data_IF_744063332219
#
_entry.id   IF_744063332219
#
_cell.length_a   1.000
_cell.length_b   1.000
_cell.length_c   1.000
_cell.angle_alpha   90.00
_cell.angle_beta   90.00
_cell.angle_gamma   90.00
#
_symmetry.space_group_name_H-M   'P 1'
#
loop_
_entity.id
_entity.type
_entity.pdbx_description
1 polymer ?
#
# COMPACT_ATOMS: atom_id res chain seq x y z
N UNK A 1 -22.42 -2.97 3.77
CA UNK A 1 -21.12 -2.49 4.33
C UNK A 1 -19.97 -4.17 4.37
N UNK A 2 -18.86 -3.47 4.50
CA UNK A 2 -18.10 -4.67 3.49
C UNK A 2 -17.74 -5.72 5.34
N UNK A 3 -17.83 -7.23 4.67
CA UNK A 3 -17.92 -7.95 5.48
C UNK A 3 -16.42 -8.77 5.78
N UNK A 4 -15.92 -9.01 6.74
CA UNK A 4 -14.79 -9.52 7.21
C UNK A 4 -14.95 -11.28 6.78
N UNK A 5 -14.12 -12.04 6.14
CA UNK A 5 -14.69 -12.90 6.07
C UNK A 5 -13.70 -14.21 7.01
N UNK A 6 -12.38 -13.57 6.99
CA UNK A 6 -11.43 -14.42 7.69
C UNK A 6 -10.32 -13.93 7.60
N UNK A 7 -9.32 -14.31 8.07
CA UNK A 7 -7.60 -14.06 7.74
C UNK A 7 -6.81 -15.45 7.61
N UNK A 8 -5.75 -15.14 6.62
CA UNK A 8 -5.05 -15.86 6.08
C UNK A 8 -3.11 -15.99 6.69
N UNK A 9 -2.44 -16.39 7.23
CA UNK A 9 -0.93 -16.17 7.05
C UNK A 9 -0.28 -17.09 6.60
N UNK A 10 0.61 -16.73 6.23
CA UNK A 10 1.28 -17.55 4.78
C UNK A 10 2.95 -17.13 4.97
N UNK A 11 3.74 -17.62 4.53
CA UNK A 11 5.37 -17.53 4.70
C UNK A 11 5.10 -16.84 3.25
N UNK A 12 6.46 -15.59 2.94
CA UNK A 12 6.52 -14.83 1.55
C UNK A 12 7.33 -15.28 1.07
N UNK A 13 8.59 -16.42 1.18
CA UNK A 13 9.87 -16.98 0.95
C UNK A 13 10.07 -16.84 -1.09
N UNK A 14 10.93 -15.87 -1.73
CA UNK A 14 11.07 -15.80 -2.63
C UNK A 14 10.88 -17.57 -3.39
N UNK A 15 11.68 -18.66 -2.56
CA UNK A 15 11.32 -19.65 -2.76
C UNK A 15 10.14 -20.63 -3.28
N UNK A 16 8.89 -19.93 -2.95
CA UNK A 16 7.39 -20.31 -3.25
C UNK A 16 7.31 -20.01 -4.84
N UNK A 17 7.18 -18.47 -5.07
CA UNK A 17 7.50 -17.89 -6.05
C UNK A 17 8.28 -18.85 -7.20
N UNK A 18 9.47 -19.01 -6.96
CA UNK A 18 10.56 -19.76 -7.77
C UNK A 18 9.72 -21.26 -8.24
N UNK A 19 9.23 -22.17 -7.12
CA UNK A 19 8.85 -22.90 -7.45
C UNK A 19 7.74 -23.27 -8.10
N UNK A 20 6.75 -22.18 -7.79
CA UNK A 20 5.46 -21.72 -8.83
C UNK A 20 5.80 -21.60 -10.48
N UNK A 21 6.94 -20.86 -10.65
CA UNK A 21 7.33 -20.07 -12.45
C UNK A 21 8.49 -21.21 -12.85
N UNK A 22 8.86 -22.66 -12.23
CA UNK A 22 9.56 -23.52 -12.75
C UNK A 22 8.55 -24.61 -12.36
N UNK A 23 7.49 -24.70 -12.66
CA UNK A 23 6.80 -25.51 -12.39
C UNK A 23 7.09 -26.83 -11.46
N UNK A 24 7.57 -26.73 -10.41
CA UNK A 24 8.32 -27.39 -8.87
C UNK A 24 6.90 -28.01 -8.34
N UNK A 25 5.87 -27.82 -8.46
CA UNK A 25 4.65 -28.40 -6.92
C UNK A 25 4.85 -28.96 -7.01
N UNK A 26 4.75 -30.54 -8.13
CA UNK A 26 4.79 -31.82 -8.01
C UNK A 26 5.86 -32.54 -7.41
N UNK A 27 7.12 -31.95 -7.47
CA UNK A 27 8.54 -32.10 -7.17
C UNK A 27 8.52 -32.58 -5.46
N UNK A 28 9.29 -33.53 -5.46
CA UNK A 28 9.23 -34.16 -3.81
C UNK A 28 9.63 -33.34 -2.53
N UNK A 29 10.90 -32.50 -3.42
CA UNK A 29 11.33 -31.41 -2.18
C UNK A 29 10.14 -30.07 -1.85
N UNK A 30 9.61 -29.94 -2.86
CA UNK A 30 8.51 -28.77 -2.93
C UNK A 30 7.26 -29.19 -2.74
N UNK A 31 6.41 -30.46 -3.05
CA UNK A 31 5.01 -30.83 -3.09
C UNK A 31 4.44 -30.42 -1.38
N UNK A 32 5.68 -31.07 -0.52
CA UNK A 32 5.05 -30.50 0.81
C UNK A 32 4.16 -29.34 1.23
N UNK A 33 4.92 -27.66 0.86
CA UNK A 33 4.79 -26.91 0.53
C UNK A 33 3.12 -26.44 0.27
N UNK A 34 3.25 -26.98 -1.16
CA UNK A 34 2.10 -26.79 -1.99
C UNK A 34 0.96 -27.46 -1.41
N UNK A 35 0.90 -28.81 -0.73
CA UNK A 35 0.10 -29.38 -0.31
C UNK A 35 -0.48 -28.81 0.87
N UNK A 36 -0.01 -28.11 1.37
CA UNK A 36 -0.09 -27.14 2.53
C UNK A 36 -0.86 -25.63 2.13
N UNK A 37 -0.80 -25.47 0.81
CA UNK A 37 -1.28 -24.09 0.22
C UNK A 37 -2.76 -24.83 -0.14
N UNK A 38 -2.91 -26.02 -0.78
CA UNK A 38 -4.18 -26.40 -1.17
C UNK A 38 -5.55 -25.53 -0.45
N UNK A 39 -5.56 -26.04 0.99
CA UNK A 39 -6.49 -25.51 1.38
C UNK A 39 -6.84 -24.18 1.42
N UNK A 40 -5.89 -23.16 1.72
CA UNK A 40 -6.01 -21.84 1.70
C UNK A 40 -6.60 -21.42 -0.02
N UNK A 41 -6.08 -22.02 -0.86
CA UNK A 41 -6.39 -22.16 -2.28
C UNK A 41 -8.05 -21.92 -2.71
N UNK A 42 -8.21 -23.28 -2.00
CA UNK A 42 -9.96 -24.08 -1.58
C UNK A 42 -10.78 -22.93 -0.82
N UNK A 43 -10.13 -22.48 0.15
CA UNK A 43 -11.26 -21.45 0.72
C UNK A 43 -11.25 -20.37 0.21
N UNK A 44 -9.86 -19.52 -0.58
CA UNK A 44 -10.12 -18.27 -1.06
C UNK A 44 -11.37 -19.06 -2.56
N UNK A 45 -11.16 -19.82 -3.65
CA UNK A 45 -12.17 -20.17 -4.34
C UNK A 45 -13.67 -20.43 -3.93
N UNK A 46 -13.50 -20.49 -2.37
CA UNK A 46 -14.88 -21.31 -2.37
C UNK A 46 -16.01 -20.07 -1.15
N UNK A 47 -14.93 -18.92 -0.94
CA UNK A 47 -15.52 -17.43 -0.09
C UNK A 47 -15.53 -16.64 -1.31
N UNK A 48 -14.69 -16.52 -2.37
CA UNK A 48 -14.36 -15.34 -2.93
C UNK A 48 -14.66 -13.78 -2.93
N UNK A 49 -13.98 -13.65 -1.83
CA UNK A 49 -13.34 -12.40 -1.60
C UNK A 49 -13.21 -11.51 -2.70
N UNK A 50 -13.91 -10.29 -2.77
CA UNK A 50 -13.53 -8.90 -3.62
C UNK A 50 -12.51 -8.38 -3.33
N UNK A 51 -11.94 -8.39 -2.04
CA UNK A 51 -10.68 -7.78 -2.04
C UNK A 51 -9.61 -8.34 -1.24
N UNK A 52 -8.67 -8.65 -1.07
CA UNK A 52 -7.61 -9.00 -0.33
C UNK A 52 -6.92 -7.64 0.36
N UNK A 53 -7.05 -7.44 1.85
CA UNK A 53 -6.38 -6.85 2.50
C UNK A 53 -4.95 -7.19 2.67
N UNK A 54 -3.58 -6.62 2.20
CA UNK A 54 -2.78 -7.65 2.23
C UNK A 54 -1.46 -6.87 3.00
N UNK A 55 -0.73 -7.70 3.42
CA UNK A 55 0.26 -7.38 4.63
C UNK A 55 1.45 -7.87 4.33
N UNK A 56 2.23 -7.24 3.86
CA UNK A 56 3.39 -7.61 3.69
C UNK A 56 4.89 -6.50 4.35
N UNK A 57 5.51 -7.24 3.60
CA UNK A 57 7.35 -6.13 3.71
C UNK A 57 7.74 -6.02 2.42
N UNK A 58 8.23 -4.93 1.98
CA UNK A 58 9.16 -4.60 0.94
C UNK A 58 10.60 -5.06 1.23
N UNK A 59 11.11 -5.98 0.65
CA UNK A 59 12.68 -6.42 0.71
C UNK A 59 13.64 -5.25 0.14
N UNK A 60 13.85 -3.86 -0.25
CA UNK A 60 14.42 -3.18 -0.47
C UNK A 60 14.53 -2.82 -1.80
N UNK A 61 13.16 -3.12 -2.34
CA UNK A 61 12.83 -3.14 -3.76
C UNK A 61 12.20 -1.47 -4.15
N UNK A 62 10.77 -1.42 -3.77
CA UNK A 62 10.37 -0.50 -3.92
C UNK A 62 10.62 0.56 -2.80
N UNK A 63 11.03 0.27 -1.86
CA UNK A 63 10.86 0.92 -0.95
C UNK A 63 12.43 1.20 -0.03
N UNK A 64 13.09 2.07 -0.87
CA UNK A 64 14.62 2.17 -0.36
C UNK A 64 14.56 2.64 0.72
N UNK A 65 16.02 2.61 1.70
CA UNK A 65 16.08 3.25 3.12
C UNK A 65 16.51 4.97 3.32
N UNK A 66 16.36 5.53 1.90
CA UNK A 66 16.44 6.87 1.89
C UNK A 66 14.75 6.95 2.05
N UNK A 67 14.01 6.58 2.06
CA UNK A 67 12.72 6.76 2.41
C UNK A 67 12.00 5.40 2.41
N UNK A 68 12.07 5.49 4.55
CA UNK A 68 11.33 3.68 4.57
C UNK A 68 10.03 4.05 5.50
N UNK A 69 9.17 3.91 5.53
CA UNK A 69 8.17 4.17 6.25
C UNK A 69 7.49 3.03 6.90
N UNK A 70 7.05 3.55 7.85
CA UNK A 70 6.68 2.28 9.19
C UNK A 70 5.07 1.53 8.48
N UNK A 71 4.33 2.13 8.27
CA UNK A 71 2.92 1.66 7.75
C UNK A 71 2.61 2.26 6.41
N UNK A 72 2.94 1.67 5.28
CA UNK A 72 2.33 2.32 3.76
C UNK A 72 1.54 2.00 2.82
N UNK A 73 0.19 2.32 2.94
CA UNK A 73 -0.78 1.91 1.99
C UNK A 73 -0.91 2.13 0.85
N UNK A 74 -0.97 1.04 -0.07
CA UNK A 74 -1.42 1.24 -1.45
C UNK A 74 -2.53 1.49 -2.01
N UNK A 75 -2.72 3.35 -2.63
CA UNK A 75 -3.95 3.57 -2.91
C UNK A 75 -4.07 3.47 -4.71
N UNK A 76 -2.91 2.88 -5.39
CA UNK A 76 -3.55 2.63 -6.69
C UNK A 76 -4.37 1.82 -7.33
N UNK A 77 -4.56 2.13 -8.63
CA UNK A 77 -5.70 1.23 -9.15
C UNK A 77 -5.06 -0.24 -9.74
N UNK A 78 -3.79 -0.42 -9.59
CA UNK A 78 -3.10 -1.73 -10.12
C UNK A 78 -1.60 -1.61 -9.46
N UNK A 79 -1.06 -2.90 -9.61
CA UNK A 79 -0.11 -2.74 -9.02
C UNK A 79 0.78 -4.06 -9.69
N UNK A 80 2.03 -3.47 -10.30
CA UNK A 80 2.96 -4.74 -11.51
C UNK A 80 3.83 -5.22 -10.34
N UNK A 81 4.70 -5.96 -11.16
CA UNK A 81 5.74 -7.20 -10.41
C UNK A 81 7.10 -6.06 -10.29
N UNK A 82 7.86 -5.67 -9.52
CA UNK A 82 8.68 -5.12 -9.52
C UNK A 82 10.11 -5.55 -9.99
N UNK A 83 11.05 -5.41 -10.51
CA UNK A 83 12.81 -6.48 -11.01
C UNK A 83 13.30 -6.22 -9.75
N UNK A 84 13.58 -7.31 -8.89
CA UNK A 84 13.90 -7.49 -7.85
C UNK A 84 15.60 -7.82 -8.59
N UNK A 85 16.39 -7.19 -9.56
CA UNK A 85 17.81 -7.48 -10.56
C UNK A 85 17.74 -8.91 -11.03
N UNK A 86 16.82 -9.20 -10.91
CA UNK A 86 16.43 -10.88 -11.86
C UNK A 86 15.73 -10.20 -12.99
N UNK A 87 15.16 -9.52 -13.63
CA UNK A 87 14.34 -8.77 -14.24
C UNK A 87 12.74 -9.50 -13.62
N UNK A 88 11.67 -8.55 -14.21
CA UNK A 88 10.19 -9.15 -13.15
C UNK A 88 9.71 -10.03 -13.49
N UNK A 89 9.03 -10.88 -12.61
CA UNK A 89 8.64 -12.01 -13.12
C UNK A 89 7.10 -11.80 -14.25
N UNK A 90 7.38 -12.44 -14.81
CA UNK A 90 5.61 -12.98 -15.88
C UNK A 90 4.64 -12.99 -15.28
N UNK A 91 4.18 -12.27 -14.30
CA UNK A 91 3.19 -12.04 -14.48
C UNK A 91 2.01 -11.04 -14.41
N UNK A 92 1.00 -10.91 -14.79
CA UNK A 92 0.00 -9.59 -14.93
C UNK A 92 -0.08 -9.08 -13.61
N UNK A 93 -0.30 -7.50 -14.33
CA UNK A 93 -0.54 -6.56 -12.54
C UNK A 93 -1.83 -7.01 -12.05
N UNK A 94 -1.31 -7.16 -10.49
CA UNK A 94 -3.05 -7.61 -9.70
C UNK A 94 -3.66 -6.03 -9.94
N UNK A 95 -4.72 -5.75 -9.57
CA UNK A 95 -5.90 -4.95 -9.84
C UNK A 95 -5.73 -4.90 -8.14
N UNK A 96 -6.26 -3.08 -8.10
CA UNK A 96 -6.67 -2.45 -6.76
C UNK A 96 -7.82 -2.26 -6.24
N UNK A 97 -8.57 -1.78 -4.83
CA UNK A 97 -9.81 -1.38 -4.81
C UNK A 97 -9.21 -0.01 -4.31
N UNK A 98 -9.00 0.98 -5.34
CA UNK A 98 -8.93 2.41 -4.43
C UNK A 98 -9.84 3.43 -3.88
N UNK A 99 -11.26 2.61 -4.10
CA UNK A 99 -12.07 3.14 -3.17
C UNK A 99 -12.02 2.71 -1.67
N UNK A 100 -12.21 1.92 -1.64
CA UNK A 100 -11.48 0.82 -0.28
C UNK A 100 -10.15 1.41 0.55
N UNK A 101 -9.16 1.81 -0.53
CA UNK A 101 -7.52 1.55 -0.05
C UNK A 101 -8.22 3.36 0.49
N UNK A 102 -8.66 3.77 -0.23
CA UNK A 102 -9.30 5.59 0.21
C UNK A 102 -9.73 5.79 1.66
N UNK A 103 -10.71 4.69 1.71
CA UNK A 103 -11.26 4.95 2.99
C UNK A 103 -10.76 4.13 4.15
N UNK A 104 -9.97 2.84 4.09
CA UNK A 104 -9.02 2.76 4.94
C UNK A 104 -7.85 3.69 5.46
N UNK A 105 -7.49 4.26 4.31
CA UNK A 105 -6.17 5.43 4.71
C UNK A 105 -6.84 6.51 5.89
N UNK A 106 -8.09 6.85 5.31
CA UNK A 106 -8.98 8.08 6.05
C UNK A 106 -9.23 7.86 7.37
N UNK A 107 -9.57 6.20 7.72
CA UNK A 107 -9.83 5.63 8.92
C UNK A 107 -8.45 5.48 9.83
N UNK A 108 -7.74 5.16 9.34
CA UNK A 108 -6.62 4.56 10.13
C UNK A 108 -5.56 6.58 10.21
N UNK A 109 -6.13 6.90 9.73
CA UNK A 109 -5.24 8.44 10.13
C UNK A 109 -6.15 9.24 11.05
N UNK A 110 -7.42 8.98 10.92
CA UNK A 110 -8.44 9.39 11.64
C UNK A 110 -8.20 9.00 13.03
N UNK A 111 -7.71 7.67 13.43
CA UNK A 111 -7.48 6.94 14.28
C UNK A 111 -6.24 7.42 15.18
N UNK A 112 -5.59 8.17 14.50
CA UNK A 112 -3.87 8.44 15.19
C UNK A 112 -3.25 7.25 14.64
N UNK A 113 -3.31 6.58 13.32
CA UNK A 113 -1.81 6.24 12.77
C UNK A 113 -1.76 6.84 11.71
N UNK A 114 -0.35 7.37 12.00
CA UNK A 114 0.56 7.81 11.13
C UNK A 114 1.40 6.93 9.67
N UNK A 115 0.25 7.03 9.04
CA UNK A 115 0.65 6.49 7.85
C UNK A 115 1.10 6.84 6.67
N UNK A 116 1.64 6.38 5.60
CA UNK A 116 1.98 6.70 4.22
C UNK A 116 1.60 6.24 3.68
N UNK A 117 1.44 6.85 2.24
CA UNK A 117 0.31 6.01 1.17
C UNK A 117 1.52 6.01 -0.31
N UNK A 118 1.55 5.13 -1.06
CA UNK A 118 1.98 5.16 -2.22
C UNK A 118 1.20 4.50 -3.75
N UNK A 119 1.78 4.92 -4.56
CA UNK A 119 1.08 4.81 -5.75
C UNK A 119 2.16 4.70 -7.21
N UNK A 120 1.97 3.69 -8.10
CA UNK A 120 3.43 3.34 -9.02
C UNK A 120 4.45 3.30 -8.87
N UNK A 121 4.11 2.24 -7.95
CA UNK A 121 5.48 1.37 -7.36
C UNK A 121 4.90 0.20 -7.81
N UNK A 122 5.95 -0.79 -8.36
CA UNK A 122 5.69 -2.36 -8.79
C UNK A 122 6.09 -3.02 -7.46
N UNK A 123 4.95 -4.09 -6.75
CA UNK A 123 5.93 -4.97 -6.03
C UNK A 123 6.27 -6.19 -5.96
N UNK A 124 7.31 -6.32 -5.02
CA UNK A 124 8.12 -7.60 -4.95
C UNK A 124 8.09 -8.76 -4.13
N UNK A 125 8.37 -9.71 -4.01
CA UNK A 125 8.42 -10.98 -3.99
C UNK A 125 7.28 -11.21 -2.64
N UNK A 126 7.54 -10.49 -1.13
CA UNK A 126 6.61 -10.04 0.00
C UNK A 126 5.20 -9.80 -0.89
N UNK A 127 5.16 -9.90 -1.44
CA UNK A 127 3.19 -9.84 -2.13
C UNK A 127 3.30 -11.18 -3.30
N UNK A 128 4.03 -10.66 -4.69
CA UNK A 128 3.67 -11.74 -5.93
C UNK A 128 4.47 -13.12 -5.47
N UNK A 129 4.91 -13.50 -4.31
CA UNK A 129 5.31 -14.94 -4.11
C UNK A 129 4.09 -15.88 -3.69
N UNK A 130 3.82 -15.65 -2.75
CA UNK A 130 2.65 -16.22 -1.95
C UNK A 130 1.30 -16.04 -2.89
N UNK A 131 0.99 -14.82 -3.35
CA UNK A 131 -0.19 -14.47 -4.23
C UNK A 131 -0.10 -15.44 -5.76
N UNK A 132 1.16 -15.52 -5.94
CA UNK A 132 0.93 -16.70 -7.26
C UNK A 132 0.80 -18.38 -6.67
N UNK A 133 1.03 -18.48 -5.55
CA UNK A 133 0.53 -19.62 -5.47
C UNK A 133 -0.44 -19.85 -4.65
N UNK A 134 -1.49 -19.12 -3.85
CA UNK A 134 -2.87 -18.95 -3.54
C UNK A 134 -3.92 -18.83 -4.25
N UNK A 135 -3.61 -18.36 -5.60
CA UNK A 135 -4.89 -17.72 -6.44
C UNK A 135 -4.49 -17.70 -7.83
N UNK A 136 -5.21 -18.55 -9.08
CA UNK A 136 -4.84 -19.01 -10.10
C UNK A 136 -5.18 -17.23 -10.78
N UNK A 137 -4.07 -17.46 -11.25
CA UNK A 137 -4.21 -16.22 -12.73
C UNK A 137 -3.96 -16.46 -13.82
N UNK A 138 -4.10 -15.59 -14.91
CA UNK A 138 -4.03 -15.74 -16.44
C UNK A 138 -3.76 -14.84 -17.19
N UNK A 139 -3.02 -14.63 -18.55
CA UNK A 139 -2.61 -13.33 -18.84
C UNK A 139 -3.50 -12.41 -19.62
N UNK A 140 -4.57 -13.26 -19.79
CA UNK A 140 -5.70 -12.47 -20.46
C UNK A 140 -7.14 -11.98 -19.04
N UNK A 141 -6.95 -12.85 -18.36
CA UNK A 141 -8.26 -12.53 -17.63
C UNK A 141 -7.49 -11.72 -15.98
N UNK A 142 -6.07 -12.18 -15.81
CA UNK A 142 -5.56 -11.47 -14.57
C UNK A 142 -5.96 -12.45 -13.36
N UNK A 143 -6.28 -11.38 -12.07
CA UNK A 143 -6.19 -12.28 -10.89
C UNK A 143 -7.69 -12.27 -10.74
N UNK A 144 -8.46 -12.95 -9.97
CA UNK A 144 -9.52 -13.10 -9.83
C UNK A 144 -10.07 -11.81 -8.57
N UNK A 145 -9.07 -11.63 -7.39
CA UNK A 145 -9.45 -10.73 -6.42
C UNK A 145 -8.68 -9.69 -6.38
N UNK A 146 -8.94 -8.42 -6.39
CA UNK A 146 -8.31 -7.12 -5.97
C UNK A 146 -7.50 -7.17 -4.90
N UNK A 147 -6.39 -6.31 -4.34
CA UNK A 147 -5.48 -5.94 -3.51
C UNK A 147 -5.30 -4.97 -2.87
N UNK A 148 -5.46 -4.84 -1.99
CA UNK A 148 -4.79 -3.49 -0.68
C UNK A 148 -3.64 -3.92 -0.15
N UNK A 149 -2.07 -3.71 -1.16
CA UNK A 149 -1.46 -3.93 -0.21
C UNK A 149 -0.82 -2.71 0.64
N UNK A 150 -1.04 -3.55 1.90
CA UNK A 150 -0.16 -2.97 3.49
C UNK A 150 1.17 -3.33 3.71
N UNK A 151 2.31 -2.50 2.89
CA UNK A 151 4.04 -2.77 3.63
C UNK A 151 3.84 -2.19 4.59
N UNK A 152 4.90 -2.62 5.85
CA UNK A 152 5.28 -2.62 6.97
C UNK A 152 6.85 -2.73 6.41
N UNK A 153 7.13 -1.14 7.22
CA UNK A 153 8.48 -1.37 7.43
C UNK A 153 9.42 -1.83 8.43
N UNK A 154 9.61 -3.01 8.42
CA UNK A 154 10.20 -4.23 9.25
C UNK A 154 11.33 -4.39 9.74
N UNK A 155 12.57 -3.78 8.37
CA UNK A 155 14.08 -4.26 8.26
C UNK A 155 15.05 -3.29 8.72
N UNK A 156 14.17 -1.83 8.70
CA UNK A 156 15.24 -0.79 9.05
C UNK A 156 14.67 -0.22 10.41
N UNK A 157 15.41 -0.19 11.61
CA UNK A 157 14.91 -0.07 12.75
C UNK A 157 15.42 1.35 13.36
N UNK A 158 14.19 2.08 14.03
CA UNK A 158 13.32 1.39 14.68
C UNK A 158 12.38 1.00 14.28
N UNK A 159 11.69 -0.09 13.88
CA UNK A 159 10.24 -0.50 13.17
C UNK A 159 9.33 -0.72 15.00
N UNK A 160 7.78 -0.95 14.00
CA UNK A 160 6.78 -0.71 15.17
C UNK A 160 6.70 -2.04 15.98
N UNK A 161 6.20 -1.72 17.46
CA UNK A 161 6.33 -2.75 18.14
C UNK A 161 5.03 -3.73 18.00
N UNK A 162 5.19 -5.08 18.47
CA UNK A 162 3.98 -5.91 17.92
C UNK A 162 2.66 -5.32 18.52
N UNK A 163 2.84 -4.92 20.12
CA UNK A 163 1.81 -3.91 20.48
C UNK A 163 0.84 -3.09 18.99
N UNK A 164 1.61 -2.03 18.65
CA UNK A 164 1.51 -1.21 17.36
C UNK A 164 1.08 -2.04 16.44
N UNK A 165 1.49 -2.70 15.46
CA UNK A 165 0.60 -3.94 14.87
C UNK A 165 -0.11 -4.43 15.41
N UNK A 166 -0.38 -4.96 16.18
CA UNK A 166 -2.34 -5.41 16.75
C UNK A 166 -3.03 -4.36 17.03
N UNK A 167 -2.77 -3.69 17.38
CA UNK A 167 -3.56 -2.16 17.57
C UNK A 167 -3.90 -1.44 16.11
N UNK A 168 -2.80 -1.74 15.28
CA UNK A 168 -3.26 -1.36 13.51
C UNK A 168 -4.26 -2.04 13.01
N UNK A 169 -4.02 -3.65 13.34
CA UNK A 169 -4.71 -4.22 13.08
C UNK A 169 -6.64 -4.17 13.64
N UNK A 170 -6.70 -3.56 14.89
CA UNK A 170 -7.90 -3.18 15.27
C UNK A 170 -8.33 -2.21 14.91
N UNK A 171 -7.51 -0.95 14.66
CA UNK A 171 -8.25 -0.06 13.78
C UNK A 171 -8.63 -0.21 12.43
N UNK A 172 -7.76 -1.26 11.49
CA UNK A 172 -7.97 -1.99 9.80
C UNK A 172 -8.87 -2.58 10.20
N UNK A 173 -9.81 -3.22 11.43
CA UNK A 173 -11.35 -3.80 11.23
C UNK A 173 -12.68 -2.68 11.37
N UNK A 174 -12.32 -1.94 11.82
CA UNK A 174 -13.31 -0.89 11.43
C UNK A 174 -12.85 -0.33 10.73
N UNK A 175 -12.25 0.13 10.04
CA UNK A 175 -11.61 0.44 8.56
C UNK A 175 -12.81 0.09 7.80
N UNK A 176 -12.17 -1.43 8.06
CA UNK A 176 -13.00 -2.46 6.67
C UNK A 176 -14.47 -2.44 6.86
N UNK A 177 -14.94 -2.59 7.78
CA UNK A 177 -16.14 -2.87 8.41
C UNK A 177 -17.04 -1.68 8.09
N UNK A 178 -16.43 -0.43 8.38
CA UNK A 178 -17.29 0.81 8.20
C UNK A 178 -17.42 1.39 6.58
N UNK A 179 -16.45 0.61 5.88
CA UNK A 179 -16.93 0.42 4.18
C UNK A 179 -18.33 0.53 3.68
N UNK A 180 -18.70 1.79 3.23
CA UNK A 180 -20.46 1.61 2.96
C UNK A 180 -21.15 0.27 1.86
N UNK A 181 -19.95 -0.07 0.93
CA UNK A 181 -20.34 -1.03 0.40
C UNK A 181 -20.41 -2.37 0.47
N UNK A 182 -21.50 -3.10 -0.17
CA UNK A 182 -21.54 -4.77 0.27
C UNK A 182 -20.38 -6.01 -0.20
N UNK A 183 -19.24 -5.88 0.34
CA UNK A 183 -18.44 -6.75 -0.27
C UNK A 183 -18.05 -7.68 0.73
N UNK A 184 -16.90 -8.46 0.54
CA UNK A 184 -16.31 -9.46 1.10
C UNK A 184 -15.10 -9.69 1.05
N UNK A 185 -14.25 -9.00 2.06
CA UNK A 185 -12.89 -8.94 2.48
C UNK A 185 -12.16 -10.21 3.07
N UNK A 186 -10.88 -10.37 2.63
CA UNK A 186 -10.32 -11.21 3.56
C UNK A 186 -9.22 -10.28 3.69
N UNK A 187 -7.89 -11.03 4.79
CA UNK A 187 -6.87 -10.28 5.28
C UNK A 187 -5.62 -11.31 5.28
N UNK A 188 -4.98 -11.01 4.36
CA UNK A 188 -3.55 -11.53 4.23
C UNK A 188 -2.12 -11.11 5.00
N UNK A 189 -1.56 -11.87 5.92
CA UNK A 189 -0.46 -11.66 6.49
C UNK A 189 0.94 -12.73 5.80
N UNK A 190 1.40 -11.90 5.49
CA UNK A 190 2.54 -12.75 5.05
C UNK A 190 4.23 -12.62 5.89
N UNK A 191 5.49 -13.32 5.56
CA UNK A 191 6.10 -13.68 6.11
C UNK A 191 6.28 -14.60 7.54
N UNK A 192 7.19 -14.72 8.29
CA UNK A 192 7.84 -15.37 8.83
C UNK A 192 8.01 -17.08 8.33
N UNK A 193 8.25 -18.07 9.04
CA UNK A 193 8.20 -18.11 10.52
C UNK A 193 9.68 -17.98 11.14
N UNK A 194 10.19 -18.63 11.90
CA UNK A 194 11.47 -17.97 11.85
C UNK A 194 12.76 -18.72 10.83
N UNK A 195 13.34 -17.71 10.66
CA UNK A 195 14.68 -18.02 9.86
C UNK A 195 15.02 -16.04 10.11
N UNK A 196 16.60 -16.66 9.75
CA UNK A 196 17.54 -15.23 9.64
C UNK A 196 18.61 -15.60 8.64
N UNK A 197 18.53 -14.89 7.71
CA UNK A 197 19.32 -14.90 6.76
C UNK A 197 20.69 -13.73 6.39
N UNK A 198 20.65 -13.17 7.32
CA UNK A 198 22.26 -12.43 7.14
C UNK A 198 22.93 -13.14 8.58
N UNK A 199 24.49 -12.62 8.63
CA UNK A 199 25.51 -12.65 9.37
C UNK A 199 25.75 -13.99 10.07
N UNK A 200 26.73 -14.70 10.97
CA UNK A 200 27.25 -15.55 11.05
C UNK A 200 25.70 -16.69 11.87
N UNK A 201 25.34 -16.37 12.32
CA UNK A 201 23.71 -16.90 12.87
C UNK A 201 22.81 -17.14 11.47
N UNK A 202 23.41 -16.73 10.30
CA UNK A 202 22.22 -17.33 9.34
C UNK A 202 21.97 -19.22 9.04
N UNK A 203 21.04 -19.32 8.67
CA UNK A 203 20.48 -20.62 8.36
C UNK A 203 19.83 -20.90 10.10
N UNK A 204 19.60 -20.24 11.02
CA UNK A 204 19.15 -20.53 12.59
C UNK A 204 17.29 -20.31 11.69
N UNK A 205 16.55 -21.41 12.68
CA UNK A 205 15.32 -21.89 13.19
C UNK A 205 14.77 -22.39 14.16
N UNK A 206 13.92 -22.10 14.79
CA UNK A 206 13.51 -22.67 16.39
C UNK A 206 11.81 -23.14 15.46
N UNK A 207 11.91 -24.19 15.13
CA UNK A 207 9.81 -24.88 15.09
C UNK A 207 9.42 -25.22 16.36
N UNK A 208 9.67 -24.96 17.69
CA UNK A 208 8.95 -25.45 18.80
C UNK A 208 8.23 -23.92 19.07
N UNK A 209 9.27 -22.54 18.89
CA UNK A 209 8.89 -21.37 18.62
C UNK A 209 7.78 -21.35 17.62
N UNK A 210 7.71 -21.22 16.73
CA UNK A 210 7.24 -21.57 15.54
C UNK A 210 5.81 -22.33 15.66
N UNK A 211 5.58 -23.27 16.36
CA UNK A 211 4.47 -23.90 16.98
C UNK A 211 3.21 -23.42 18.18
N UNK A 212 4.71 -22.43 18.79
CA UNK A 212 4.05 -21.46 19.98
C UNK A 212 3.45 -20.38 19.74
N UNK A 213 4.16 -19.96 18.66
CA UNK A 213 3.89 -18.48 18.08
C UNK A 213 2.69 -18.35 17.29
N UNK A 214 2.39 -19.75 16.38
CA UNK A 214 0.82 -20.01 16.06
C UNK A 214 -0.13 -19.79 17.09
N UNK A 215 0.22 -20.73 17.90
CA UNK A 215 -1.13 -21.37 18.68
C UNK A 215 -1.42 -20.05 19.69
N UNK A 216 -0.44 -19.40 19.72
CA UNK A 216 -0.57 -17.97 20.78
C UNK A 216 -1.64 -17.06 20.11
N UNK A 217 -0.92 -16.99 18.34
CA UNK A 217 -1.56 -15.80 17.60
C UNK A 217 -2.99 -15.99 17.38
N UNK A 218 -3.69 -17.77 17.40
CA UNK A 218 -4.94 -17.97 17.44
C UNK A 218 -5.91 -17.73 18.77
N UNK A 219 -5.07 -18.31 19.32
CA UNK A 219 -6.22 -18.47 21.08
C UNK A 219 -5.75 -17.02 21.96
N UNK A 220 -4.30 -16.55 22.70
CA UNK A 220 -3.86 -15.62 23.18
C UNK A 220 -2.99 -14.09 22.68
N UNK A 221 -3.81 -13.89 21.47
CA UNK A 221 -2.64 -12.89 20.57
C UNK A 221 -2.30 -11.57 21.68
N UNK A 222 -3.04 -11.15 22.64
CA UNK A 222 -2.63 -10.42 23.65
C UNK A 222 -0.90 -10.47 24.19
N UNK A 223 -0.93 -12.13 24.54
CA UNK A 223 0.31 -12.43 24.70
C UNK A 223 1.63 -11.76 24.15
N UNK A 224 1.34 -11.97 22.89
CA UNK A 224 2.59 -11.37 21.85
C UNK A 224 2.86 -10.36 21.76
N UNK A 225 1.97 -9.66 22.23
CA UNK A 225 1.92 -7.83 22.23
C UNK A 225 2.86 -7.52 23.33
N UNK A 226 3.40 -8.34 24.19
CA UNK A 226 4.11 -8.11 25.82
C UNK A 226 5.63 -8.20 25.30
N UNK A 227 5.83 -8.71 23.94
CA UNK A 227 7.12 -9.53 23.63
C UNK A 227 7.69 -7.90 22.99
N UNK A 228 9.72 -7.63 23.66
CA UNK A 228 9.73 -7.44 22.90
C UNK A 228 10.64 -8.01 21.32
N UNK A 229 11.18 -6.62 20.46
CA UNK A 229 11.61 -7.37 19.27
C UNK A 229 12.97 -8.07 19.27
N UNK A 230 13.60 -7.61 20.03
CA UNK A 230 14.75 -8.56 20.56
C UNK A 230 14.66 -9.66 20.54
N UNK A 231 13.59 -10.03 21.80
CA UNK A 231 13.15 -11.53 22.20
C UNK A 231 12.41 -12.25 21.04
N UNK A 232 11.54 -11.85 19.98
CA UNK A 232 11.08 -12.48 18.33
C UNK A 232 12.61 -12.80 17.92
N UNK A 233 13.40 -11.92 17.92
CA UNK A 233 14.62 -12.10 17.22
C UNK A 233 15.97 -13.15 17.62
N UNK A 234 15.80 -13.82 19.05
CA UNK A 234 16.31 -14.40 19.83
C UNK A 234 15.83 -15.79 19.50
N UNK A 235 14.24 -15.48 19.85
CA UNK A 235 13.46 -17.14 19.34
C UNK A 235 13.21 -17.38 18.08
N UNK A 236 13.03 -16.54 16.95
CA UNK A 236 12.41 -16.53 15.72
C UNK A 236 14.04 -16.68 14.42
N UNK A 237 14.86 -15.80 14.83
CA UNK A 237 16.16 -15.27 14.06
C UNK A 237 15.60 -13.83 13.23
N UNK A 238 16.47 -12.75 13.19
CA UNK A 238 16.43 -11.43 12.99
C UNK A 238 15.11 -11.34 12.10
N UNK A 239 15.18 -12.12 10.76
CA UNK A 239 13.91 -11.76 9.88
C UNK A 239 12.72 -12.01 10.02
N UNK A 240 13.00 -13.41 11.11
CA UNK A 240 11.60 -14.08 11.62
C UNK A 240 10.82 -13.41 12.04
N UNK A 241 11.30 -11.88 13.28
CA UNK A 241 10.58 -11.19 13.87
C UNK A 241 9.69 -10.24 12.99
N UNK A 242 9.90 -10.70 11.74
CA UNK A 242 8.50 -10.04 11.07
C UNK A 242 7.57 -10.63 11.40
N UNK A 243 6.82 -11.77 11.99
CA UNK A 243 6.28 -12.27 12.27
C UNK A 243 4.64 -11.30 13.36
N UNK A 244 5.44 -10.07 13.71
CA UNK A 244 4.53 -8.96 14.18
C UNK A 244 3.48 -8.57 13.23
N UNK A 245 3.83 -8.70 11.64
CA UNK A 245 3.00 -8.37 10.89
C UNK A 245 1.58 -9.14 10.88
N UNK A 246 1.66 -10.27 11.13
CA UNK A 246 0.72 -11.41 11.65
C UNK A 246 -0.29 -10.97 12.51
N UNK A 247 0.29 -10.53 13.32
CA UNK A 247 -0.55 -9.47 14.36
C UNK A 247 -1.33 -8.39 13.96
N UNK A 248 -1.34 -7.82 12.64
CA UNK A 248 -1.92 -6.86 12.40
C UNK A 248 -3.37 -7.50 11.70
N UNK A 249 -2.80 -8.41 10.68
CA UNK A 249 -4.44 -9.44 10.25
C UNK A 249 -5.11 -9.99 11.71
N UNK A 250 -4.55 -10.84 12.39
CA UNK A 250 -5.09 -11.53 13.60
C UNK A 250 -5.54 -9.94 14.47
N UNK A 251 -5.18 -9.15 14.73
CA UNK A 251 -6.04 -8.14 15.42
C UNK A 251 -6.97 -6.99 14.66
N UNK A 252 -7.02 -7.60 13.45
CA UNK A 252 -8.08 -7.35 12.52
C UNK A 252 -9.30 -8.19 12.82
N UNK A 253 -8.84 -9.40 12.76
CA UNK A 253 -10.47 -10.41 13.24
C UNK A 253 -11.00 -10.45 14.24
N UNK A 254 -12.14 -10.66 14.23
CA UNK A 254 -13.07 -10.45 16.07
C UNK A 254 -11.85 -11.54 16.88
N UNK A 255 -12.36 -11.31 18.03
CA UNK A 255 -11.64 -12.11 19.55
C UNK A 255 -11.87 -13.51 19.05
N UNK A 256 -13.02 -14.01 18.93
CA UNK A 256 -13.73 -15.32 18.95
C UNK A 256 -13.26 -15.74 17.32
N UNK A 257 -12.22 -16.61 16.53
CA UNK A 257 -11.83 -16.91 15.39
C UNK A 257 -12.32 -18.59 15.15
N UNK A 258 -12.42 -19.02 14.14
CA UNK A 258 -12.35 -21.00 13.95
C UNK A 258 -10.86 -20.81 12.87
N UNK A 259 -10.14 -22.19 13.70
CA UNK A 259 -9.10 -22.38 12.82
C UNK A 259 -9.57 -23.62 12.01
N UNK A 260 -9.71 -23.37 10.97
CA UNK A 260 -10.01 -24.10 9.77
C UNK A 260 -8.36 -24.74 8.86
N UNK A 261 -7.59 -24.21 9.18
CA UNK A 261 -6.25 -25.19 9.03
C UNK A 261 -4.70 -24.63 9.53
N UNK A 262 -4.28 -25.30 9.46
CA UNK A 262 -2.69 -24.90 10.19
C UNK A 262 -1.61 -25.93 9.50
N UNK A 263 -0.91 -25.56 9.04
CA UNK A 263 0.21 -26.52 8.63
C UNK A 263 1.58 -25.73 8.54
N UNK A 264 2.89 -26.47 8.62
CA UNK A 264 4.18 -26.07 8.94
C UNK A 264 5.00 -26.75 8.31
N UNK A 265 5.93 -26.34 7.41
CA UNK A 265 7.04 -27.18 7.10
C UNK A 265 7.90 -26.40 6.48
N UNK A 266 9.42 -26.95 6.98
CA UNK A 266 10.84 -26.01 6.89
C UNK A 266 11.88 -26.95 6.02
N UNK A 267 11.61 -26.83 4.87
CA UNK A 267 12.38 -27.08 3.97
C UNK A 267 13.96 -27.05 3.62
N UNK A 268 14.40 -25.49 3.73
CA UNK A 268 15.50 -25.06 3.70
C UNK A 268 15.69 -23.63 4.89
N UNK A 269 15.64 -22.73 4.39
CA UNK A 269 16.33 -21.57 5.49
C UNK A 269 14.68 -20.96 6.16
N UNK A 270 13.39 -21.28 5.65
CA UNK A 270 12.56 -20.58 6.29
C UNK A 270 11.38 -21.41 6.38
N UNK A 271 11.00 -21.17 8.30
CA UNK A 271 9.56 -22.21 8.09
C UNK A 271 8.46 -21.73 7.61
N UNK A 272 7.90 -22.62 6.92
CA UNK A 272 6.99 -22.05 5.86
C UNK A 272 5.74 -22.72 6.52
N UNK A 273 4.67 -21.73 7.39
CA UNK A 273 3.56 -22.00 7.50
C UNK A 273 2.32 -21.22 6.84
N UNK A 274 1.41 -22.23 6.84
CA UNK A 274 0.26 -21.99 6.55
C UNK A 274 -1.23 -21.80 7.81
N UNK A 275 -1.92 -20.86 7.63
CA UNK A 275 -3.22 -20.72 8.56
C UNK A 275 -3.98 -19.86 7.88
N UNK A 276 -5.59 -20.45 8.50
CA UNK A 276 -6.73 -20.36 7.95
C UNK A 276 -7.47 -20.10 9.15
N UNK A 277 -7.97 -18.64 9.63
CA UNK A 277 -8.73 -18.13 10.34
C UNK A 277 -10.54 -17.46 10.29
N UNK A 278 -11.42 -18.31 10.47
CA UNK A 278 -12.58 -17.66 9.87
C UNK A 278 -13.29 -16.85 11.07
N UNK A 279 -13.41 -15.61 10.14
CA UNK A 279 -13.80 -14.69 11.54
C UNK A 279 -14.77 -14.80 12.12
N UNK A 280 -15.27 -14.97 13.38
CA UNK A 280 -16.73 -15.37 14.07
C UNK A 280 -17.06 -13.83 15.02
N UNK A 281 -17.26 -12.75 13.74
CA UNK A 281 -17.68 -11.53 14.32
C UNK A 281 -19.36 -11.31 14.99
N UNK A 282 -19.52 -10.29 15.41
CA UNK A 282 -21.09 -9.88 16.33
C UNK A 282 -21.04 -8.77 16.25
N UNK A 283 -22.41 -8.26 15.44
CA UNK A 283 -22.59 -6.96 15.35
C UNK A 283 -23.14 -6.17 16.80
N UNK A 284 -22.79 -5.55 17.47
CA UNK A 284 -23.11 -4.56 18.66
C UNK A 284 -24.51 -3.97 18.22
N UNK A 285 -25.29 -3.94 19.40
CA UNK A 285 -27.09 -3.45 18.61
C UNK A 285 -27.28 -2.06 18.89
N UNK A 286 -26.03 -0.97 18.18
CA UNK A 286 -25.98 0.15 17.90
C UNK A 286 -24.95 0.34 16.95
N UNK A 287 -25.88 1.64 16.25
CA UNK A 287 -24.74 1.86 14.80
C UNK A 287 -23.45 2.18 15.54
N UNK A 288 -22.34 1.45 15.75
CA UNK A 288 -20.65 1.98 15.74
C UNK A 288 -20.51 2.52 14.75
N UNK A 289 -20.87 2.17 13.68
CA UNK A 289 -20.10 2.04 11.83
C UNK A 289 -20.55 3.12 10.78
N UNK A 290 -21.52 3.97 11.55
CA UNK A 290 -21.89 5.64 11.39
C UNK A 290 -20.93 5.99 11.98
N UNK A 291 -21.13 5.99 13.31
CA UNK A 291 -20.04 6.53 14.36
C UNK A 291 -18.94 6.75 13.71
N UNK A 292 -18.53 5.54 13.33
CA UNK A 292 -17.09 5.84 12.87
C UNK A 292 -16.47 6.50 11.63
N UNK A 293 -17.76 6.76 10.79
CA UNK A 293 -17.62 7.71 9.70
C UNK A 293 -17.92 8.28 9.42
N UNK A 294 -18.39 8.97 10.66
CA UNK A 294 -18.37 10.31 11.35
C UNK A 294 -17.67 10.95 11.39
N UNK A 295 -16.57 9.99 12.65
CA UNK A 295 -15.26 10.48 13.37
C UNK A 295 -14.13 10.76 12.41
N UNK A 296 -14.57 9.63 11.10
CA UNK A 296 -13.79 9.97 9.79
C UNK A 296 -13.56 11.08 9.01
N UNK A 297 -15.32 11.52 8.70
CA UNK A 297 -15.11 12.75 8.30
C UNK A 297 -15.03 14.10 8.62
N UNK A 298 -14.53 13.96 10.24
CA UNK A 298 -14.61 15.56 11.19
C UNK A 298 -13.33 16.44 10.58
N UNK A 299 -12.60 16.24 10.09
CA UNK A 299 -11.30 17.10 9.97
C UNK A 299 -11.36 17.67 8.83
N UNK A 300 -12.52 17.24 7.88
CA UNK A 300 -12.82 17.83 6.67
C UNK A 300 -14.07 18.42 6.51
N UNK A 301 -15.29 18.16 7.17
CA UNK A 301 -16.11 18.83 7.43
C UNK A 301 -16.50 19.86 7.25
N UNK A 302 -17.33 20.49 6.34
CA UNK A 302 -17.57 22.24 5.72
C UNK A 302 -16.22 22.62 4.96
N UNK A 303 -15.65 22.00 4.51
CA UNK A 303 -14.33 21.83 3.30
C UNK A 303 -15.21 22.74 2.02
N UNK A 304 -15.93 22.16 1.56
CA UNK A 304 -16.80 22.11 0.62
C UNK A 304 -18.16 23.52 0.21
N UNK A 305 -17.85 24.05 1.77
CA UNK A 305 -18.58 25.80 1.43
C UNK A 305 -17.51 26.48 1.25
N UNK A 306 -15.94 26.55 1.09
CA UNK A 306 -14.98 26.74 0.25
C UNK A 306 -15.19 27.61 -0.52
N UNK A 307 -15.19 28.92 -1.68
CA UNK A 307 -15.66 28.66 -2.79
C UNK A 307 -13.93 28.38 -3.85
N UNK A 308 -14.05 27.78 -5.19
CA UNK A 308 -12.71 27.86 -5.42
C UNK A 308 -11.62 27.34 -5.01
N UNK A 309 -11.72 26.41 -4.07
CA UNK A 309 -11.17 25.40 -3.08
C UNK A 309 -11.18 23.69 -3.56
N UNK A 310 -9.68 23.24 -3.81
CA UNK A 310 -9.92 21.77 -4.25
C UNK A 310 -9.06 21.16 -3.23
N UNK A 311 -9.20 20.66 -1.92
CA UNK A 311 -8.46 19.98 -0.96
C UNK A 311 -7.94 19.34 -1.90
N UNK A 312 -6.59 18.57 -1.96
CA UNK A 312 -5.78 17.44 -2.21
C UNK A 312 -5.71 16.14 -1.58
N UNK A 313 -7.35 15.50 -1.66
CA UNK A 313 -7.68 14.06 -1.37
C UNK A 313 -6.32 13.11 -2.21
N UNK A 314 -6.29 12.01 -1.71
CA UNK A 314 -5.99 10.61 -1.81
C UNK A 314 -6.72 10.38 -3.85
N UNK A 315 -7.92 10.18 -3.60
CA UNK A 315 -8.26 10.89 -5.36
C UNK A 315 -8.04 11.48 -6.15
N UNK A 316 -8.10 12.71 -5.75
CA UNK A 316 -7.01 13.63 -6.69
C UNK A 316 -6.12 13.31 -7.23
N UNK A 317 -5.43 13.61 -5.78
CA UNK A 317 -3.91 12.96 -6.15
C UNK A 317 -3.47 11.71 -7.23
N UNK A 318 -4.68 10.68 -6.75
CA UNK A 318 -4.39 9.45 -7.86
C UNK A 318 -5.00 9.53 -9.48
N UNK A 319 -6.26 10.29 -9.36
CA UNK A 319 -6.33 11.53 -10.50
C UNK A 319 -5.51 11.80 -11.15
N UNK A 320 -4.89 12.19 -10.82
CA UNK A 320 -4.17 13.64 -11.26
C UNK A 320 -2.43 12.93 -11.32
N UNK A 321 -2.28 11.58 -11.53
CA UNK A 321 -0.92 11.10 -10.91
C UNK A 321 -0.29 11.44 -11.59
N UNK A 322 -0.94 11.41 -13.30
CA UNK A 322 0.45 11.06 -14.46
C UNK A 322 0.42 12.48 -14.68
N UNK A 323 -0.34 13.50 -14.81
CA UNK A 323 -0.06 14.84 -15.05
C UNK A 323 0.68 15.35 -13.77
N UNK A 324 0.41 15.09 -12.40
CA UNK A 324 1.48 15.44 -10.89
C UNK A 324 2.89 14.79 -11.31
N UNK A 325 3.57 13.58 -12.17
CA UNK A 325 4.34 12.48 -12.30
C UNK A 325 5.37 13.29 -13.34
N UNK A 326 4.35 13.67 -14.37
CA UNK A 326 5.31 14.84 -15.53
C UNK A 326 5.94 16.00 -15.42
N UNK A 327 5.39 16.61 -14.31
CA UNK A 327 5.07 17.64 -13.66
C UNK A 327 6.02 18.08 -12.53
N UNK A 328 6.46 17.00 -11.55
CA UNK A 328 7.81 16.90 -11.14
C UNK A 328 8.89 16.77 -11.78
N UNK A 329 9.30 15.65 -12.89
CA UNK A 329 10.66 15.33 -13.40
C UNK A 329 11.00 17.33 -13.79
N UNK A 330 10.22 17.82 -13.85
CA UNK A 330 10.67 19.38 -14.08
C UNK A 330 11.73 19.74 -13.29
N UNK A 331 11.95 19.18 -12.04
CA UNK A 331 13.23 19.28 -11.27
C UNK A 331 14.41 18.75 -11.54
N UNK A 332 14.10 17.62 -12.83
CA UNK A 332 15.69 16.83 -13.51
C UNK A 332 16.05 18.05 -14.51
N UNK A 333 17.10 18.59 -14.79
CA UNK A 333 17.87 19.45 -15.98
C UNK A 333 17.38 18.96 -17.08
N UNK A 334 17.39 17.85 -17.83
CA UNK A 334 17.67 16.68 -19.17
C UNK A 334 15.99 17.26 -19.16
N UNK A 335 15.24 17.44 -18.67
CA UNK A 335 13.59 16.83 -18.77
C UNK A 335 13.05 18.40 -18.78
N UNK A 336 13.58 19.36 -17.88
CA UNK A 336 13.01 20.82 -18.46
C UNK A 336 13.71 21.44 -19.35
N UNK A 337 14.85 21.35 -20.02
CA UNK A 337 15.19 21.56 -21.11
C UNK A 337 14.62 21.43 -22.56
N UNK A 338 14.08 19.68 -22.04
CA UNK A 338 13.51 19.31 -23.47
C UNK A 338 12.20 19.74 -23.69
N UNK A 339 11.32 20.10 -22.22
CA UNK A 339 10.23 20.63 -22.07
C UNK A 339 9.92 22.36 -22.69
N UNK A 340 10.95 22.91 -22.59
CA UNK A 340 10.80 24.14 -23.10
C UNK A 340 11.35 24.23 -24.41
N UNK A 341 12.24 23.02 -25.29
CA UNK A 341 12.46 23.18 -26.83
C UNK A 341 11.47 22.25 -27.58
N UNK A 342 11.01 20.93 -26.87
CA UNK A 342 10.12 19.95 -28.10
C UNK A 342 8.94 19.89 -26.99
N UNK A 343 8.03 20.45 -26.38
CA UNK A 343 6.95 19.78 -24.89
C UNK A 343 6.07 18.48 -26.06
N UNK A 344 5.75 18.48 -26.78
CA UNK A 344 4.91 17.52 -27.30
C UNK A 344 5.35 16.23 -27.65
N UNK A 345 6.88 15.87 -28.06
CA UNK A 345 7.49 14.39 -27.83
C UNK A 345 7.30 14.54 -25.82
N UNK A 346 7.73 14.90 -25.23
CA UNK A 346 7.56 14.99 -23.69
C UNK A 346 5.70 14.35 -23.34
N UNK A 347 5.24 14.97 -24.10
CA UNK A 347 3.66 14.54 -23.50
C UNK A 347 3.07 13.43 -24.10
N UNK A 348 3.99 12.90 -25.58
CA UNK A 348 3.67 11.46 -25.95
C UNK A 348 4.77 10.46 -24.99
N UNK A 349 6.07 10.72 -24.75
CA UNK A 349 6.87 9.91 -23.93
C UNK A 349 6.30 9.61 -22.34
N UNK A 350 5.24 10.67 -21.76
CA UNK A 350 4.70 10.71 -20.24
C UNK A 350 3.25 10.05 -20.47
N UNK A 351 2.82 9.51 -21.88
CA UNK A 351 1.66 8.88 -22.11
C UNK A 351 0.40 10.24 -21.42
N UNK A 352 0.38 11.19 -21.82
CA UNK A 352 -0.22 12.19 -21.13
C UNK A 352 -1.81 12.36 -22.16
N UNK A 353 -2.56 12.42 -21.30
CA UNK A 353 -4.30 12.53 -22.33
C UNK A 353 -4.52 13.91 -22.97
N UNK A 354 -5.49 13.90 -23.85
CA UNK A 354 -5.52 14.87 -24.80
C UNK A 354 -6.14 16.43 -24.14
N UNK A 355 -6.69 15.71 -22.77
CA UNK A 355 -7.41 16.85 -21.62
C UNK A 355 -5.82 17.57 -20.99
N UNK A 356 -5.38 17.00 -20.87
CA UNK A 356 -3.63 17.10 -20.01
C UNK A 356 -2.71 17.85 -21.12
N UNK A 357 -2.91 17.37 -22.08
CA UNK A 357 -2.01 18.36 -23.32
C UNK A 357 -2.53 20.08 -23.33
N UNK A 358 -4.03 20.09 -23.55
CA UNK A 358 -4.41 20.72 -24.08
C UNK A 358 -4.02 22.11 -22.51
N UNK A 359 -4.49 21.88 -21.87
CA UNK A 359 -4.19 22.68 -20.12
C UNK A 359 -2.85 22.91 -20.00
N UNK A 360 -1.97 22.08 -20.40
CA UNK A 360 -0.68 22.53 -20.19
C UNK A 360 0.02 23.41 -21.65
N UNK A 361 -0.34 23.44 -22.93
CA UNK A 361 -0.29 23.86 -24.15
C UNK A 361 -1.23 25.38 -23.63
N UNK A 362 -2.33 25.59 -23.05
CA UNK A 362 -2.68 26.72 -23.04
C UNK A 362 -2.17 27.45 -21.63
N UNK A 363 -1.61 27.07 -20.89
CA UNK A 363 -0.76 27.24 -19.57
C UNK A 363 -2.18 27.56 -18.90
N UNK A 364 -3.66 26.57 -18.54
CA UNK A 364 -4.55 26.91 -18.12
C UNK A 364 -4.40 26.92 -16.62
N UNK A 365 -3.67 27.74 -15.98
CA UNK A 365 -3.13 27.47 -14.37
C UNK A 365 -4.78 26.99 -13.59
N UNK A 366 -5.59 27.64 -13.87
CA UNK A 366 -6.98 26.87 -13.49
C UNK A 366 -7.66 25.51 -13.28
N UNK A 367 -7.23 25.63 -14.77
CA UNK A 367 -8.29 24.29 -15.15
C UNK A 367 -7.40 23.27 -14.90
N UNK A 368 -5.78 23.44 -14.61
CA UNK A 368 -4.83 22.34 -14.10
C UNK A 368 -5.38 21.60 -12.73
N UNK A 369 -5.37 22.60 -11.83
CA UNK A 369 -5.62 23.03 -10.62
C UNK A 369 -7.40 22.21 -10.40
N UNK A 370 -8.16 22.04 -11.24
CA UNK A 370 -9.56 21.71 -11.37
C UNK A 370 -9.44 20.33 -11.85
N UNK A 371 -8.59 20.05 -12.63
CA UNK A 371 -8.27 18.62 -12.95
C UNK A 371 -7.47 18.04 -11.79
N UNK A 372 -6.56 18.32 -11.35
CA UNK A 372 -6.06 17.48 -9.93
C UNK A 372 -4.13 17.85 -10.03
N UNK A 373 -4.13 19.51 -10.81
CA UNK A 373 -2.37 19.20 -10.81
C UNK A 373 -2.40 19.60 -9.10
N UNK A 374 -1.40 19.44 -8.62
CA UNK A 374 -0.98 19.70 -7.45
C UNK A 374 -0.16 21.56 -7.44
N UNK A 375 -0.58 22.47 -6.40
CA UNK A 375 -0.41 23.70 -6.87
C UNK A 375 1.35 24.17 -6.99
N UNK A 376 1.94 22.89 -6.66
CA UNK A 376 3.31 22.75 -6.22
C UNK A 376 4.40 22.28 -7.48
N UNK A 377 3.83 21.57 -8.14
CA UNK A 377 4.09 20.79 -9.24
C UNK A 377 3.78 22.58 -10.34
N UNK A 378 2.57 22.87 -10.30
CA UNK A 378 2.45 24.21 -10.95
C UNK A 378 3.51 25.13 -11.02
N UNK A 379 4.08 25.49 -9.57
CA UNK A 379 4.90 26.35 -9.39
C UNK A 379 6.15 26.33 -9.82
N UNK A 380 6.49 24.81 -9.62
CA UNK A 380 7.66 24.48 -10.54
C UNK A 380 8.00 24.88 -12.22
N UNK A 381 6.52 24.35 -12.86
CA UNK A 381 6.37 24.78 -13.93
C UNK A 381 6.20 26.00 -14.72
N UNK A 382 5.97 26.78 -13.41
CA UNK A 382 6.19 28.76 -13.71
C UNK A 382 7.05 29.21 -13.44
N UNK A 383 8.27 28.55 -12.73
CA UNK A 383 9.66 28.96 -12.47
C UNK A 383 10.35 28.29 -13.74
N UNK A 384 10.31 27.11 -14.54
CA UNK A 384 10.63 26.97 -15.76
C UNK A 384 10.17 27.64 -17.09
N UNK A 385 9.26 28.05 -17.47
CA UNK A 385 8.61 28.97 -18.25
C UNK A 385 9.01 30.71 -18.07
N UNK A 386 9.69 30.47 -17.08
CA UNK A 386 9.97 32.13 -17.10
C UNK A 386 8.47 32.87 -16.15
N UNK A 387 7.68 32.60 -15.98
CA UNK A 387 6.68 32.80 -15.26
C UNK A 387 6.57 32.99 -13.58
N UNK A 388 5.85 33.76 -12.50
CA UNK A 388 6.04 34.55 -11.50
C UNK A 388 5.08 33.65 -10.68
N UNK A 389 4.85 33.38 -9.91
CA UNK A 389 3.72 32.77 -8.90
C UNK A 389 2.80 33.95 -8.81
N UNK A 390 2.81 35.29 -8.72
CA UNK A 390 2.27 36.24 -9.11
C UNK A 390 1.09 35.99 -10.35
N UNK A 391 1.44 35.52 -11.20
CA UNK A 391 0.90 35.78 -12.66
C UNK A 391 0.27 34.21 -12.49
N UNK A 392 0.67 33.21 -11.89
CA UNK A 392 0.15 32.03 -11.40
C UNK A 392 -1.57 32.56 -10.99
N UNK A 393 -0.93 33.02 -9.66
CA UNK A 393 -2.49 33.48 -8.73
C UNK A 393 -3.28 34.13 -9.52
N UNK A 394 -2.93 35.09 -10.67
CA UNK A 394 -3.62 36.22 -11.16
C UNK A 394 -4.83 35.51 -12.03
N UNK A 395 -3.53 34.55 -12.77
CA UNK A 395 -4.31 33.31 -13.84
C UNK A 395 -5.80 32.78 -13.13
N UNK A 396 -5.34 31.95 -11.93
CA UNK A 396 -6.41 31.32 -10.73
C UNK A 396 -7.39 32.15 -10.64
N UNK A 397 -7.49 33.27 -10.40
CA UNK A 397 -8.39 34.72 -10.04
C UNK A 397 -9.04 35.08 -11.46
N UNK A 398 -8.80 34.51 -12.46
CA UNK A 398 -9.32 35.68 -13.77
C UNK A 398 -9.00 37.29 -14.02
N UNK A 399 -7.81 37.42 -13.55
CA UNK A 399 -7.50 38.65 -13.26
C UNK A 399 -6.03 38.73 -14.39
N UNK A 400 -6.16 40.26 -14.53
CA UNK A 400 -4.63 40.54 -15.47
C UNK A 400 -3.18 40.66 -13.93
N UNK A 401 -2.21 40.25 -14.27
CA UNK A 401 -0.96 40.82 -12.97
C UNK A 401 -1.13 42.20 -12.57
N UNK A 402 -1.53 43.32 -12.84
CA UNK A 402 -1.43 44.38 -12.09
C UNK A 402 -2.74 44.42 -11.69
N UNK A 403 -4.34 44.00 -11.91
CA UNK A 403 -5.07 43.62 -11.29
C UNK A 403 -5.53 43.29 -10.08
N UNK A 404 -4.57 41.84 -9.81
CA UNK A 404 -3.69 41.06 -8.78
C UNK A 404 -3.39 42.11 -8.16
N UNK A 405 -2.02 42.58 -8.14
CA UNK A 405 -1.54 43.17 -7.88
C UNK A 405 -1.68 44.38 -6.58
N UNK A 406 -3.04 44.87 -7.17
CA UNK A 406 -3.38 45.67 -6.40
C UNK A 406 -4.31 45.54 -5.44
N UNK A 407 -4.60 44.33 -4.98
CA UNK A 407 -5.01 43.45 -3.99
C UNK A 407 -4.26 43.04 -3.20
N UNK A 408 -2.73 43.24 -3.24
CA UNK A 408 -1.54 42.85 -2.36
C UNK A 408 -1.33 44.35 -1.99
N UNK A 409 -0.63 43.67 -0.69
CA UNK A 409 0.02 45.04 0.29
C UNK A 409 1.46 45.41 -0.26
N UNK A 410 2.07 45.13 -1.10
CA UNK A 410 3.60 45.24 -1.85
C UNK A 410 3.04 44.46 -2.84
N UNK A 411 3.95 45.18 -4.39
CA UNK A 411 3.74 44.78 -5.61
C UNK A 411 5.27 44.32 -6.03
N UNK A 412 5.46 42.68 -5.23
CA UNK A 412 6.69 42.27 -5.85
C UNK A 412 6.38 40.94 -6.66
N UNK A 413 7.35 40.49 -7.28
CA UNK A 413 7.15 38.99 -8.42
C UNK A 413 8.15 38.32 -7.78
N UNK A 414 8.04 37.10 -7.68
CA UNK A 414 9.16 36.07 -6.80
C UNK A 414 8.69 34.82 -7.70
N UNK A 415 9.45 34.04 -7.80
CA UNK A 415 9.54 32.32 -7.97
C UNK A 415 10.91 31.38 -7.09
N UNK A 416 10.62 29.92 -7.19
CA UNK A 416 11.41 29.35 -6.76
C UNK A 416 12.42 28.99 -7.86
N UNK A 417 12.37 29.92 -8.66
CA UNK A 417 13.84 29.44 -9.57
C UNK A 417 15.22 30.31 -8.45
N UNK A 418 15.87 28.87 -8.90
CA UNK A 418 17.10 29.45 -8.40
C UNK A 418 18.10 30.53 -9.00
N UNK A 419 19.66 30.62 -8.48
CA UNK A 419 20.45 31.22 -9.18
C UNK A 419 21.11 30.69 -10.66
N UNK A 420 20.86 31.40 -11.71
CA UNK A 420 21.27 30.91 -12.56
C UNK A 420 23.10 31.28 -12.92
#
# INVERSE_FOLDING_TARGET
MANILGGIAVSHTPTIGFAVDHHKQQDPAWSPIFQSFEPLQRWLEEKKPDALVYIFNDHVTAFFFDHYSTFTLGIDNQYDVADEGGGPRCLPPVQGNAALSRHIGASLMADEFDMSFFMDKKLDHGLFSPLSALLPWDEEQGWPTAVIPLQIGVLQFPVPSARRCYKLGQALRRAIESFPEDINVAIVATGGLSHQVHGERCGFNNPEWDAQFVDMLVNDPEKLTEMTLGEYAELGGMEGSEVIMWLVMRGALSANVTETWRDYYLPSMTGIATLILENNARMPPVDTLTRHRQHMAQQLAGVEKLPGTYPFTHERSLNGLRLNRFLHRLIEPAWRERFLQSPQSLYAEAGLSEEEKQLLNARDWRGLIQYGASFFLLEKMGAVVGVSNLHIYAAMRGQTLEAFQQTRNQQVTYSVAGKH
#
